data_IF_238042198806
#
_entry.id   IF_238042198806
#
_cell.length_a   1.000
_cell.length_b   1.000
_cell.length_c   1.000
_cell.angle_alpha   90.00
_cell.angle_beta   90.00
_cell.angle_gamma   90.00
#
_symmetry.space_group_name_H-M   'P 1'
#
loop_
_entity.id
_entity.type
_entity.pdbx_description
1 polymer ?
#
# COMPACT_ATOMS: atom_id res chain seq x y z
N UNK A 1 -18.01 -23.08 16.36
CA UNK A 1 -17.40 -23.17 15.40
C UNK A 1 -15.85 -22.26 15.52
N UNK A 2 -15.33 -21.30 16.55
CA UNK A 2 -14.35 -20.33 16.71
C UNK A 2 -13.24 -20.67 17.25
N UNK A 3 -13.37 -22.13 17.72
CA UNK A 3 -12.02 -22.66 18.59
C UNK A 3 -11.25 -23.70 17.56
N UNK A 4 -11.84 -23.88 16.45
CA UNK A 4 -10.61 -24.60 15.54
C UNK A 4 -9.84 -23.96 14.52
N UNK A 5 -9.69 -23.13 14.62
CA UNK A 5 -8.85 -22.02 13.80
C UNK A 5 -7.14 -21.42 14.74
N UNK A 6 -6.94 -21.64 15.67
CA UNK A 6 -5.73 -21.32 16.56
C UNK A 6 -5.08 -22.85 16.85
N UNK A 7 -6.49 -23.51 16.79
CA UNK A 7 -5.55 -25.41 16.81
C UNK A 7 -4.99 -25.54 15.42
N UNK A 8 -5.45 -24.78 14.32
CA UNK A 8 -4.26 -25.60 13.36
C UNK A 8 -2.99 -25.12 12.90
N UNK A 9 -2.99 -23.37 13.38
CA UNK A 9 -1.55 -23.09 13.69
C UNK A 9 -0.69 -23.36 15.01
N UNK A 10 -1.53 -24.03 16.00
CA UNK A 10 -0.54 -24.21 16.90
C UNK A 10 -0.30 -25.82 16.41
N UNK A 11 -0.72 -26.48 15.70
CA UNK A 11 -0.68 -27.98 15.95
C UNK A 11 1.36 -28.48 14.43
N UNK A 12 1.44 -27.46 14.24
CA UNK A 12 3.37 -27.85 13.74
C UNK A 12 4.44 -27.39 14.83
N UNK A 13 4.00 -26.79 15.69
CA UNK A 13 5.37 -26.48 16.81
C UNK A 13 4.91 -27.37 18.00
N UNK A 14 4.14 -28.71 18.32
CA UNK A 14 4.21 -29.68 19.71
C UNK A 14 4.43 -30.58 18.94
N UNK A 15 5.84 -30.81 18.83
CA UNK A 15 6.37 -32.21 19.65
C UNK A 15 7.94 -31.59 19.89
N UNK A 16 7.96 -31.40 21.38
CA UNK A 16 8.85 -31.98 22.13
C UNK A 16 8.51 -30.75 23.49
N UNK A 17 8.77 -30.97 24.18
CA UNK A 17 9.24 -30.81 25.47
C UNK A 17 7.82 -31.20 26.99
N UNK A 18 8.23 -32.80 26.93
CA UNK A 18 7.52 -32.94 28.35
C UNK A 18 8.39 -33.28 29.23
N UNK A 19 8.78 -32.65 30.57
CA UNK A 19 9.34 -32.94 31.75
C UNK A 19 9.51 -32.16 32.43
N UNK A 20 9.37 -32.74 33.90
CA UNK A 20 9.27 -32.17 35.55
C UNK A 20 9.27 -30.42 35.83
N UNK A 21 8.55 -29.96 36.62
CA UNK A 21 8.26 -30.98 38.15
C UNK A 21 7.28 -30.45 38.78
N UNK A 22 6.63 -30.76 39.84
CA UNK A 22 5.65 -30.16 40.97
C UNK A 22 6.62 -29.99 41.82
N UNK A 23 6.03 -29.09 42.70
CA UNK A 23 6.27 -29.13 44.39
C UNK A 23 5.35 -28.12 44.67
N UNK A 24 4.77 -27.92 45.38
CA UNK A 24 3.68 -27.67 46.59
C UNK A 24 4.38 -26.89 47.66
N UNK A 25 3.64 -25.93 48.11
CA UNK A 25 3.74 -25.53 49.81
C UNK A 25 2.65 -24.66 50.14
N UNK A 26 1.83 -25.83 50.71
CA UNK A 26 0.77 -24.94 51.95
C UNK A 26 1.61 -23.67 52.93
N UNK A 27 0.49 -23.26 53.22
CA UNK A 27 0.74 -22.58 54.57
C UNK A 27 -0.23 -21.15 54.72
N UNK A 28 -1.27 -21.79 55.69
CA UNK A 28 -2.53 -21.00 55.84
C UNK A 28 -2.34 -20.19 57.08
N UNK A 29 -2.63 -18.89 57.65
CA UNK A 29 -3.11 -18.78 58.80
C UNK A 29 -3.95 -17.21 58.84
N UNK A 30 -4.45 -17.66 59.34
CA UNK A 30 -5.65 -16.15 59.78
C UNK A 30 -5.12 -14.93 60.52
N UNK A 31 -5.93 -13.78 60.38
CA UNK A 31 -6.40 -13.24 61.56
C UNK A 31 -7.12 -11.61 61.16
N UNK A 32 -8.15 -11.36 61.50
CA UNK A 32 -9.57 -10.69 61.95
C UNK A 32 -8.67 -8.99 61.76
N UNK A 33 -9.39 -7.93 61.13
CA UNK A 33 -9.84 -6.95 61.63
C UNK A 33 -9.99 -5.66 61.43
N UNK A 34 -11.22 -4.99 60.84
CA UNK A 34 -11.46 -3.70 60.72
C UNK A 34 -11.11 -2.92 59.49
N UNK A 35 -12.38 -2.64 58.87
CA UNK A 35 -13.46 -1.54 58.50
C UNK A 35 -12.32 -0.68 58.45
N UNK A 36 -11.82 0.43 57.52
CA UNK A 36 -12.29 2.33 57.36
C UNK A 36 -12.60 2.35 55.72
N UNK A 37 -13.27 2.99 55.23
CA UNK A 37 -13.54 3.30 54.07
C UNK A 37 -12.74 4.40 53.52
N UNK A 38 -11.97 3.92 52.37
CA UNK A 38 -11.38 4.67 51.22
C UNK A 38 -12.66 3.95 50.18
N UNK A 39 -12.80 5.61 49.75
CA UNK A 39 -13.14 5.45 48.39
C UNK A 39 -12.15 5.31 47.47
N UNK A 40 -11.93 4.19 46.84
CA UNK A 40 -11.34 4.02 45.56
C UNK A 40 -11.74 4.56 44.91
N UNK A 41 -11.28 5.58 44.08
CA UNK A 41 -10.65 6.76 43.03
C UNK A 41 -10.70 5.25 41.90
N UNK A 42 -11.74 5.01 41.37
CA UNK A 42 -11.54 3.95 40.25
C UNK A 42 -11.30 4.95 38.95
N UNK A 43 -9.88 4.41 38.98
CA UNK A 43 -8.97 5.35 38.08
C UNK A 43 -9.43 4.24 36.74
N UNK A 44 -10.00 5.10 35.89
CA UNK A 44 -10.58 4.18 34.29
C UNK A 44 -9.23 3.60 34.03
N UNK A 45 -9.34 2.48 34.10
CA UNK A 45 -8.24 1.58 33.06
C UNK A 45 -7.81 2.36 31.92
N UNK A 46 -6.68 2.74 31.73
CA UNK A 46 -6.36 2.86 30.19
C UNK A 46 -6.59 1.95 29.24
N UNK A 47 -6.83 1.96 28.06
CA UNK A 47 -7.10 1.59 27.49
C UNK A 47 -6.27 1.54 26.64
N UNK A 48 -5.19 0.10 26.21
CA UNK A 48 -3.79 0.10 25.03
C UNK A 48 -4.11 -0.33 23.76
N UNK A 49 -4.49 0.63 23.03
CA UNK A 49 -4.32 0.05 21.76
C UNK A 49 -3.16 -0.17 20.85
N UNK A 50 -2.49 -1.10 20.52
CA UNK A 50 -1.44 -1.62 19.96
C UNK A 50 -1.89 -1.70 18.10
N UNK A 51 -1.41 -0.71 17.67
CA UNK A 51 -1.20 -0.36 16.24
C UNK A 51 0.13 -0.80 15.62
N UNK A 52 0.01 -1.36 14.82
CA UNK A 52 1.30 -2.00 13.64
C UNK A 52 1.33 -1.52 12.49
N UNK A 53 2.09 -0.76 12.08
CA UNK A 53 2.54 0.75 11.09
C UNK A 53 3.70 0.06 9.56
N UNK A 54 3.22 -0.22 8.70
CA UNK A 54 4.34 -0.68 7.74
C UNK A 54 4.89 0.41 7.50
N UNK A 55 6.32 0.10 7.73
CA UNK A 55 7.17 1.77 7.75
C UNK A 55 7.24 1.99 6.13
N UNK A 56 6.47 2.58 5.57
CA UNK A 56 7.00 2.55 3.70
C UNK A 56 6.71 4.22 3.07
N UNK A 57 7.20 4.53 1.85
CA UNK A 57 6.78 5.70 1.47
C UNK A 57 6.36 7.16 2.13
N UNK A 58 5.50 6.73 2.68
CA UNK A 58 4.69 7.39 3.76
C UNK A 58 5.55 8.35 4.91
N UNK A 59 6.40 7.67 5.52
CA UNK A 59 6.81 7.29 6.18
C UNK A 59 6.50 7.22 8.06
N UNK A 60 7.02 7.53 9.15
CA UNK A 60 6.44 7.21 10.46
C UNK A 60 5.90 8.47 10.89
N UNK A 61 5.91 9.67 10.37
CA UNK A 61 5.33 10.82 11.15
C UNK A 61 3.82 10.84 11.35
N UNK A 62 3.26 10.31 9.92
CA UNK A 62 1.55 10.03 9.39
C UNK A 62 1.16 9.69 10.92
N UNK A 63 1.85 8.46 11.28
CA UNK A 63 1.13 7.63 11.95
C UNK A 63 0.98 7.82 13.79
N UNK A 64 2.60 8.55 14.02
CA UNK A 64 2.41 9.64 14.96
C UNK A 64 1.62 10.45 15.37
N UNK A 65 1.60 11.24 14.52
CA UNK A 65 0.19 12.11 14.35
C UNK A 65 -0.93 11.83 14.07
N UNK A 66 -1.35 10.61 13.49
CA UNK A 66 -2.69 10.09 13.96
C UNK A 66 -3.07 9.64 15.13
N UNK A 67 -2.23 9.19 15.76
CA UNK A 67 -2.13 8.47 16.83
C UNK A 67 -2.05 9.46 18.25
N UNK A 68 -1.76 10.20 18.19
CA UNK A 68 -1.61 11.49 18.92
C UNK A 68 -2.72 12.57 19.16
N UNK A 69 -3.72 12.40 17.69
CA UNK A 69 -4.54 13.16 17.37
C UNK A 69 -5.97 12.49 18.03
N UNK A 70 -5.41 10.69 17.86
CA UNK A 70 -7.04 9.61 18.32
C UNK A 70 -6.51 10.02 19.75
N UNK A 71 -5.44 9.74 20.61
CA UNK A 71 -5.61 10.03 21.93
C UNK A 71 -6.18 11.23 22.29
N UNK A 72 -6.00 12.40 21.32
CA UNK A 72 -6.49 14.23 22.28
C UNK A 72 -8.07 13.80 21.78
N UNK A 73 -8.66 12.98 20.83
CA UNK A 73 -10.00 12.76 20.97
C UNK A 73 -10.60 11.52 22.00
N UNK A 74 -9.56 10.91 22.65
CA UNK A 74 -10.36 9.44 23.53
C UNK A 74 -9.62 9.49 24.55
N UNK A 75 -10.28 10.22 25.79
CA UNK A 75 -9.93 10.23 27.25
C UNK A 75 -9.64 8.82 27.49
N UNK A 76 -8.98 8.53 27.95
CA UNK A 76 -8.10 6.88 28.85
C UNK A 76 -7.55 6.09 27.71
N UNK A 77 -7.81 6.36 26.33
CA UNK A 77 -6.98 5.38 25.77
C UNK A 77 -5.77 5.72 24.95
N UNK A 78 -4.59 4.83 24.96
CA UNK A 78 -3.00 5.31 24.81
C UNK A 78 -3.16 4.33 23.78
N UNK A 79 -2.53 5.09 22.68
CA UNK A 79 -1.88 4.43 21.48
C UNK A 79 -0.42 3.47 21.36
N UNK A 80 0.13 2.26 21.58
CA UNK A 80 1.27 2.17 21.00
C UNK A 80 1.51 1.86 19.76
N UNK A 81 2.57 2.02 19.18
CA UNK A 81 2.72 2.16 17.48
C UNK A 81 3.64 1.42 17.41
N UNK A 82 3.84 -0.15 16.57
CA UNK A 82 4.80 -0.74 16.16
C UNK A 82 5.54 -0.65 14.76
N UNK A 83 6.13 0.47 14.28
CA UNK A 83 6.53 0.95 12.98
C UNK A 83 7.52 -0.06 12.62
N UNK A 84 7.75 -0.21 11.40
CA UNK A 84 8.72 -1.59 10.61
C UNK A 84 8.91 -1.47 9.26
N UNK A 85 10.29 -1.35 8.32
CA UNK A 85 10.03 -1.45 6.85
C UNK A 85 10.18 -3.36 6.86
N UNK A 86 9.95 -4.35 8.06
CA UNK A 86 10.05 -5.47 7.48
C UNK A 86 8.97 -5.92 8.50
N UNK A 87 7.69 -4.95 8.42
CA UNK A 87 6.38 -5.47 9.87
C UNK A 87 5.40 -6.71 9.52
N UNK A 88 6.04 -7.31 8.21
CA UNK A 88 5.25 -8.63 7.66
C UNK A 88 6.23 -9.94 8.51
N UNK A 89 7.61 -9.65 8.75
CA UNK A 89 8.45 -10.29 9.58
C UNK A 89 8.08 -10.24 11.09
N UNK A 90 8.13 -9.29 11.61
CA UNK A 90 7.86 -8.78 12.93
C UNK A 90 6.57 -9.08 13.47
N UNK A 91 5.14 -9.24 12.66
CA UNK A 91 4.05 -9.49 13.22
C UNK A 91 3.89 -11.11 12.79
N UNK A 92 4.67 -11.71 12.12
CA UNK A 92 4.30 -12.90 12.16
C UNK A 92 5.27 -13.70 13.41
N UNK A 93 6.55 -13.15 13.58
CA UNK A 93 6.53 -13.37 14.82
C UNK A 93 5.44 -13.41 16.28
N UNK A 94 5.23 -11.93 16.20
CA UNK A 94 4.45 -11.20 17.21
C UNK A 94 2.74 -12.21 17.50
N UNK A 95 2.39 -12.57 16.37
CA UNK A 95 0.84 -13.59 16.48
C UNK A 95 1.32 -14.57 16.89
N UNK A 96 2.73 -15.50 16.41
CA UNK A 96 3.08 -16.74 16.74
C UNK A 96 2.95 -16.83 18.53
N UNK A 97 3.73 -15.70 18.51
CA UNK A 97 3.56 -15.69 20.44
C UNK A 97 2.77 -15.34 21.19
N UNK A 98 1.25 -14.92 20.52
CA UNK A 98 0.30 -14.76 20.93
C UNK A 98 0.42 -13.27 21.65
N UNK A 99 1.55 -12.29 21.08
CA UNK A 99 0.88 -10.76 20.85
C UNK A 99 0.57 -10.07 19.58
N UNK A 100 -0.91 -9.91 19.73
CA UNK A 100 -1.79 -9.83 18.55
C UNK A 100 -2.04 -7.91 18.37
N UNK A 101 -1.25 -7.81 17.28
CA UNK A 101 -2.03 -6.06 17.75
C UNK A 101 -3.39 -5.57 17.27
N UNK A 102 -3.80 -4.97 17.67
CA UNK A 102 -5.62 -4.51 17.80
C UNK A 102 -5.68 -3.87 16.24
N UNK A 103 -4.85 -3.55 15.57
CA UNK A 103 -4.96 -2.77 14.12
C UNK A 103 -3.59 -3.17 13.23
N UNK A 104 -3.69 -3.18 12.37
CA UNK A 104 -2.44 -3.46 11.26
C UNK A 104 -2.59 -2.43 9.80
N UNK A 105 -1.41 -2.15 9.48
CA UNK A 105 -1.67 -0.96 8.05
C UNK A 105 -0.60 -1.60 7.85
N UNK A 106 -1.33 -2.79 6.89
CA UNK A 106 -0.12 -3.34 5.83
C UNK A 106 -1.15 -4.04 4.35
N UNK A 107 -0.75 -3.59 3.23
CA UNK A 107 -1.47 -3.62 2.15
C UNK A 107 -1.72 -4.72 1.74
N UNK A 108 -2.87 -4.96 1.11
CA UNK A 108 -2.48 -5.91 -0.41
C UNK A 108 -1.77 -5.80 -1.28
N UNK A 109 -0.97 -6.38 -2.10
CA UNK A 109 0.39 -6.66 -3.06
C UNK A 109 1.49 -6.28 -2.53
N UNK A 110 1.87 -6.61 -1.36
CA UNK A 110 3.20 -6.72 -0.72
C UNK A 110 4.07 -7.54 -1.12
N UNK A 111 5.00 -7.96 -1.43
CA UNK A 111 5.92 -8.83 -1.86
C UNK A 111 6.05 -10.19 -0.74
N UNK A 112 6.01 -9.94 0.21
CA UNK A 112 5.67 -11.06 0.92
C UNK A 112 4.06 -11.41 1.48
N UNK A 113 3.31 -11.24 0.65
CA UNK A 113 2.13 -11.81 0.61
C UNK A 113 1.30 -11.91 2.00
N UNK A 114 1.90 -11.18 3.25
CA UNK A 114 1.56 -11.13 4.16
C UNK A 114 -0.07 -11.25 4.45
N UNK A 115 -1.01 -9.71 4.16
CA UNK A 115 -2.22 -9.91 4.17
C UNK A 115 -3.32 -10.42 3.73
N UNK A 116 -2.66 -11.32 2.48
CA UNK A 116 -3.34 -12.55 1.36
C UNK A 116 -3.08 -13.65 1.98
N UNK A 117 -2.19 -14.18 2.90
CA UNK A 117 -1.89 -15.01 4.09
C UNK A 117 -2.98 -14.74 5.04
N UNK A 118 -3.07 -14.25 5.79
CA UNK A 118 -4.10 -13.42 6.54
C UNK A 118 -5.56 -13.75 6.48
N UNK A 119 -6.00 -13.24 4.77
CA UNK A 119 -7.29 -13.21 4.50
C UNK A 119 -7.45 -14.84 3.66
N UNK A 120 -6.83 -15.86 3.60
CA UNK A 120 -6.64 -16.92 3.37
C UNK A 120 -6.91 -17.98 4.33
N UNK A 121 -6.65 -17.32 5.60
CA UNK A 121 -6.26 -18.22 7.15
C UNK A 121 -7.94 -17.40 7.02
N UNK A 122 -8.37 -16.64 6.89
CA UNK A 122 -9.53 -16.18 7.48
C UNK A 122 -9.45 -15.35 8.51
N UNK A 123 -8.32 -14.81 8.64
CA UNK A 123 -7.62 -14.32 10.41
C UNK A 123 -7.89 -12.41 10.50
N UNK A 124 -8.48 -12.20 9.19
CA UNK A 124 -9.17 -10.61 9.46
C UNK A 124 -10.49 -10.39 10.06
N UNK A 125 -10.66 -9.93 10.97
CA UNK A 125 -12.20 -9.44 11.23
C UNK A 125 -13.01 -8.41 10.16
N UNK A 126 -14.28 -8.79 10.29
CA UNK A 126 -15.60 -8.40 9.83
C UNK A 126 -15.86 -7.02 10.24
N UNK A 127 -15.57 -5.87 9.51
CA UNK A 127 -15.40 -4.22 10.22
C UNK A 127 -16.26 -3.38 9.76
N UNK A 128 -17.34 -4.08 9.04
CA UNK A 128 -18.29 -3.52 7.74
C UNK A 128 -19.33 -2.57 8.88
N UNK A 129 -19.47 -2.60 10.27
CA UNK A 129 -20.17 -2.09 11.13
C UNK A 129 -19.83 -0.81 11.49
N UNK A 130 -18.33 -0.58 11.34
CA UNK A 130 -17.16 0.79 11.28
C UNK A 130 -18.02 1.43 10.34
N UNK A 131 -18.54 1.14 9.33
CA UNK A 131 -18.85 2.09 8.06
C UNK A 131 -20.15 2.35 7.96
N UNK A 132 -20.80 3.78 8.78
CA UNK A 132 -21.92 4.03 8.94
C UNK A 132 -21.97 5.18 7.52
N UNK A 133 -23.33 5.64 7.71
CA UNK A 133 -23.67 6.47 6.72
C UNK A 133 -22.75 7.93 6.93
N UNK A 134 -22.28 8.48 7.49
CA UNK A 134 -21.51 9.63 7.91
C UNK A 134 -20.34 9.41 7.36
N UNK A 135 -19.74 7.99 7.81
CA UNK A 135 -18.21 7.66 7.08
C UNK A 135 -18.69 7.74 5.45
N UNK A 136 -19.26 6.46 5.79
CA UNK A 136 -19.66 6.07 3.34
C UNK A 136 -19.59 7.48 3.09
N UNK A 137 -20.29 8.70 3.67
CA UNK A 137 -20.67 9.91 2.80
C UNK A 137 -19.31 10.75 2.95
N UNK A 138 -18.20 10.32 3.38
CA UNK A 138 -16.80 11.21 3.40
C UNK A 138 -16.17 10.54 2.51
N UNK A 139 -16.25 9.28 2.55
CA UNK A 139 -15.07 8.82 1.22
C UNK A 139 -15.51 8.57 -0.07
N UNK A 140 -14.96 8.56 -0.89
CA UNK A 140 -15.34 7.90 -2.46
C UNK A 140 -16.19 7.26 -2.72
N UNK A 141 -17.16 7.76 -3.53
CA UNK A 141 -17.86 6.35 -4.08
C UNK A 141 -17.70 5.31 -4.71
N UNK A 142 -18.35 4.11 -4.56
CA UNK A 142 -17.15 2.99 -4.87
C UNK A 142 -16.15 2.65 -4.19
N UNK A 143 -15.55 3.40 -3.37
CA UNK A 143 -14.11 2.62 -2.89
C UNK A 143 -14.33 1.49 -2.02
N UNK A 144 -15.27 1.31 -1.67
CA UNK A 144 -15.99 -0.42 -0.45
C UNK A 144 -16.49 -1.12 -1.57
N UNK A 145 -16.53 -1.08 -2.61
CA UNK A 145 -17.60 -2.01 -3.58
C UNK A 145 -16.13 -2.84 -4.27
N UNK A 146 -14.89 -2.60 -3.91
CA UNK A 146 -14.00 -3.56 -4.64
C UNK A 146 -13.72 -4.34 -3.79
N UNK A 147 -12.40 -5.36 -4.57
CA UNK A 147 -12.32 -6.72 -3.61
C UNK A 147 -10.66 -6.19 -2.58
N UNK A 148 -10.27 -4.71 -2.96
CA UNK A 148 -9.64 -3.95 -1.62
C UNK A 148 -9.79 -3.85 -0.83
N UNK A 149 -11.29 -3.55 -0.29
CA UNK A 149 -12.09 -3.63 1.08
C UNK A 149 -13.00 -4.97 1.32
N UNK A 150 -13.59 -5.46 -0.14
CA UNK A 150 -14.56 -6.80 -0.27
C UNK A 150 -13.68 -7.82 -0.37
N UNK A 151 -12.38 -8.66 0.38
CA UNK A 151 -11.74 -9.83 -0.69
C UNK A 151 -13.06 -11.16 -0.92
N UNK A 152 -13.60 -11.37 0.11
CA UNK A 152 -14.22 -12.56 0.02
C UNK A 152 -15.72 -12.53 -1.13
N UNK A 153 -16.14 -11.44 -1.63
CA UNK A 153 -17.30 -10.76 -2.20
C UNK A 153 -18.16 -11.14 -1.58
N UNK A 154 -18.61 -11.49 -0.08
CA UNK A 154 -19.81 -11.39 0.49
C UNK A 154 -20.12 -10.54 0.93
N UNK A 155 -19.98 -9.38 0.44
CA UNK A 155 -20.59 -7.77 0.59
C UNK A 155 -20.49 -7.18 1.86
N UNK A 156 -19.61 -7.54 2.73
CA UNK A 156 -18.42 -7.07 4.24
C UNK A 156 -17.41 -6.81 3.86
N UNK A 157 -16.76 -6.15 4.84
CA UNK A 157 -16.23 -4.70 4.80
C UNK A 157 -14.74 -5.67 6.16
N UNK A 158 -13.69 -6.13 5.27
CA UNK A 158 -11.97 -6.58 6.11
C UNK A 158 -11.14 -5.40 5.83
N UNK A 159 -11.16 -5.07 4.53
CA UNK A 159 -10.05 -4.16 4.63
C UNK A 159 -10.19 -2.97 4.84
N UNK A 160 -10.00 -1.52 5.60
CA UNK A 160 -10.14 -0.87 5.68
C UNK A 160 -9.56 0.38 5.09
N UNK A 161 -9.90 1.08 3.57
CA UNK A 161 -9.16 1.91 2.67
C UNK A 161 -8.44 2.92 3.22
N UNK A 162 -7.98 3.41 3.73
CA UNK A 162 -7.41 4.93 4.10
C UNK A 162 -5.84 5.72 3.54
N UNK A 163 -6.03 5.06 2.49
CA UNK A 163 -5.38 6.31 1.72
C UNK A 163 -5.47 5.82 -0.25
N UNK A 164 -6.02 6.88 -0.89
CA UNK A 164 -6.14 6.75 -1.54
C UNK A 164 -5.34 6.91 -2.80
N UNK A 165 -4.77 5.95 -3.77
CA UNK A 165 -3.12 6.49 -4.16
C UNK A 165 -2.94 6.35 -5.98
N UNK A 166 -3.27 7.36 -6.64
CA UNK A 166 -3.34 7.76 -7.80
C UNK A 166 -2.20 7.08 -8.38
N UNK A 167 -1.87 6.65 -9.21
CA UNK A 167 -0.83 6.29 -9.88
C UNK A 167 -0.34 7.02 -11.57
N UNK A 168 0.94 7.14 -12.17
CA UNK A 168 0.73 7.71 -13.32
C UNK A 168 2.38 7.96 -14.32
N UNK A 169 2.57 8.52 -14.91
CA UNK A 169 4.04 9.42 -15.31
C UNK A 169 4.12 10.67 -14.59
N UNK A 170 5.31 10.51 -13.11
CA UNK A 170 5.65 11.38 -12.74
C UNK A 170 6.67 12.12 -13.63
N UNK A 171 7.20 13.42 -12.98
CA UNK A 171 7.90 14.01 -13.92
C UNK A 171 8.02 15.12 -13.26
N UNK A 172 9.43 16.34 -13.59
CA UNK A 172 9.49 17.04 -12.81
C UNK A 172 8.61 18.53 -13.66
N UNK A 173 8.21 18.92 -13.19
CA UNK A 173 7.51 20.17 -13.55
C UNK A 173 8.00 21.22 -13.70
N UNK A 174 9.26 21.23 -13.18
CA UNK A 174 10.24 22.88 -13.87
C UNK A 174 10.69 22.58 -15.06
N UNK A 175 10.44 21.28 -15.62
CA UNK A 175 10.74 21.32 -17.10
C UNK A 175 9.84 21.03 -18.26
N UNK A 176 8.76 20.08 -17.35
CA UNK A 176 7.44 19.51 -18.32
C UNK A 176 6.32 20.47 -17.80
N UNK A 177 5.76 20.95 -18.64
CA UNK A 177 4.48 21.68 -18.10
C UNK A 177 4.04 22.66 -19.37
N UNK A 178 2.94 23.54 -18.50
CA UNK A 178 2.51 24.65 -19.37
C UNK A 178 3.52 25.92 -19.73
N UNK A 179 4.39 26.59 -20.65
CA UNK A 179 5.44 27.61 -20.74
C UNK A 179 6.87 27.01 -20.61
N UNK A 180 6.76 25.90 -19.88
CA UNK A 180 8.01 25.02 -20.02
C UNK A 180 8.89 24.46 -20.73
N UNK A 181 9.91 24.12 -20.99
CA UNK A 181 10.86 23.50 -22.16
C UNK A 181 10.25 22.25 -22.58
N UNK A 182 9.55 22.25 -22.10
CA UNK A 182 8.31 20.42 -23.04
C UNK A 182 7.25 20.81 -22.07
N UNK A 183 6.19 20.64 -23.25
CA UNK A 183 4.51 20.82 -22.89
C UNK A 183 4.27 19.05 -22.81
N UNK A 184 3.11 19.12 -22.06
CA UNK A 184 2.46 17.82 -21.40
C UNK A 184 2.23 17.27 -22.36
N UNK A 185 2.33 15.93 -22.88
CA UNK A 185 1.64 15.54 -24.08
C UNK A 185 0.38 14.62 -23.61
N UNK A 186 -0.40 15.07 -24.28
CA UNK A 186 -2.16 13.95 -24.01
C UNK A 186 -2.35 13.16 -25.00
N UNK A 187 -1.91 12.36 -25.86
CA UNK A 187 -1.38 11.42 -26.79
C UNK A 187 -0.03 10.42 -27.11
N UNK A 188 -0.31 9.34 -27.15
CA UNK A 188 0.96 8.33 -27.43
C UNK A 188 1.49 8.85 -28.25
N UNK A 189 1.42 9.36 -29.23
CA UNK A 189 2.06 10.09 -30.63
C UNK A 189 2.81 11.13 -30.24
N UNK A 190 2.41 12.39 -29.52
CA UNK A 190 2.73 13.11 -28.58
C UNK A 190 3.98 12.90 -27.47
N UNK A 191 3.52 12.05 -26.92
CA UNK A 191 4.64 11.67 -25.86
C UNK A 191 6.08 10.96 -26.51
N UNK A 192 5.62 9.86 -27.64
CA UNK A 192 7.22 9.56 -28.19
C UNK A 192 7.99 11.16 -29.21
N UNK A 193 6.85 11.76 -29.56
CA UNK A 193 7.44 12.96 -30.64
C UNK A 193 7.91 13.97 -29.34
N UNK A 194 7.47 14.18 -28.22
CA UNK A 194 8.53 14.69 -27.25
C UNK A 194 10.08 13.99 -27.16
N UNK A 195 9.87 12.03 -26.79
CA UNK A 195 11.14 11.74 -26.98
C UNK A 195 11.97 11.80 -27.80
N UNK A 196 11.65 12.36 -29.10
CA UNK A 196 12.49 12.43 -29.86
C UNK A 196 13.08 13.54 -29.75
N UNK A 197 12.34 15.05 -29.19
CA UNK A 197 12.84 16.25 -28.80
C UNK A 197 13.62 15.77 -28.10
N UNK A 198 13.38 15.23 -26.88
CA UNK A 198 14.01 15.22 -25.62
C UNK A 198 15.52 14.37 -25.75
N UNK A 199 15.60 13.81 -26.68
CA UNK A 199 16.58 13.04 -27.45
C UNK A 199 18.09 13.63 -27.68
N UNK A 200 17.49 15.00 -28.86
CA UNK A 200 18.32 16.17 -29.27
C UNK A 200 18.75 16.80 -28.35
N UNK A 201 18.20 17.16 -27.23
CA UNK A 201 18.20 18.04 -26.18
C UNK A 201 19.54 17.41 -25.20
N UNK A 202 19.60 16.19 -25.19
CA UNK A 202 20.53 14.88 -24.20
C UNK A 202 19.73 13.92 -22.99
N UNK A 203 18.30 14.38 -23.17
CA UNK A 203 17.27 13.69 -21.93
C UNK A 203 17.13 12.63 -22.83
N UNK A 204 16.71 11.61 -22.06
CA UNK A 204 15.62 9.90 -22.63
C UNK A 204 14.14 10.72 -22.22
N UNK A 205 13.13 10.26 -22.97
CA UNK A 205 12.19 9.80 -22.31
C UNK A 205 11.89 10.06 -21.23
N UNK A 206 12.03 8.23 -20.73
CA UNK A 206 11.98 7.59 -19.51
C UNK A 206 12.34 6.50 -19.08
N UNK A 207 12.12 6.50 -18.05
CA UNK A 207 13.06 5.58 -16.80
C UNK A 207 11.79 4.87 -16.34
N UNK A 208 12.29 3.86 -15.45
CA UNK A 208 11.67 2.82 -14.34
C UNK A 208 12.07 3.08 -13.35
N UNK A 209 11.29 2.87 -11.85
CA UNK A 209 12.13 2.53 -10.41
C UNK A 209 12.49 1.40 -10.27
N UNK A 210 11.52 0.55 -10.65
CA UNK A 210 11.63 -1.26 -11.00
C UNK A 210 10.25 -1.55 -11.81
N UNK A 211 10.56 -2.99 -12.52
CA UNK A 211 9.68 -3.52 -13.08
C UNK A 211 8.38 -3.37 -12.33
N UNK A 212 8.38 -3.72 -10.83
CA UNK A 212 6.56 -3.71 -10.37
C UNK A 212 6.02 -1.79 -10.35
N UNK A 213 6.88 -1.19 -10.45
CA UNK A 213 5.74 -0.12 -10.96
C UNK A 213 4.98 0.55 -12.47
N UNK A 214 5.37 -0.68 -13.27
CA UNK A 214 4.64 -0.93 -14.82
C UNK A 214 3.15 -1.32 -14.34
N UNK A 215 2.87 -2.07 -13.48
CA UNK A 215 1.74 -2.97 -13.06
C UNK A 215 0.75 -1.24 -13.16
N UNK A 216 0.91 -0.41 -12.30
CA UNK A 216 0.40 0.89 -12.40
C UNK A 216 -0.25 1.70 -13.68
N UNK A 217 0.93 1.86 -14.17
CA UNK A 217 0.51 2.52 -15.83
C UNK A 217 0.01 0.94 -16.71
N UNK A 218 0.27 0.17 -16.97
CA UNK A 218 -0.34 -1.27 -17.78
C UNK A 218 -1.56 -0.95 -17.14
N UNK A 219 -2.03 -1.59 -15.60
CA UNK A 219 -3.42 -1.69 -15.73
C UNK A 219 -4.26 -0.30 -16.33
N UNK A 220 -3.97 1.02 -16.09
CA UNK A 220 -4.45 1.99 -16.51
C UNK A 220 -4.37 1.71 -18.20
N UNK A 221 -3.61 1.67 -18.87
CA UNK A 221 -3.44 1.25 -20.51
C UNK A 221 -4.33 -0.12 -21.09
N UNK A 222 -4.30 -0.88 -19.71
CA UNK A 222 -5.55 -2.08 -20.01
C UNK A 222 -7.07 -1.40 -20.36
N UNK A 223 -7.03 -0.68 -19.15
CA UNK A 223 -8.84 -0.41 -18.87
C UNK A 223 -9.13 1.07 -19.94
N UNK A 224 -8.50 1.40 -20.66
CA UNK A 224 -8.38 2.47 -21.68
C UNK A 224 -7.85 1.88 -22.95
N UNK A 225 -7.73 0.72 -23.06
CA UNK A 225 -7.53 -0.26 -24.59
C UNK A 225 -8.95 -0.65 -24.59
N UNK A 226 -9.50 -1.63 -23.60
CA UNK A 226 -10.69 -2.06 -23.56
C UNK A 226 -11.78 -2.26 -22.67
N UNK A 227 -11.91 -1.18 -22.17
CA UNK A 227 -12.44 -0.73 -20.97
C UNK A 227 -12.97 -2.16 -19.83
N UNK A 228 -13.06 -1.86 -18.57
CA UNK A 228 -13.08 -3.06 -17.27
C UNK A 228 -13.51 -4.35 -17.55
N UNK A 229 -13.97 -4.69 -18.79
CA UNK A 229 -14.41 -6.48 -18.70
C UNK A 229 -12.98 -6.51 -19.05
N UNK A 230 -11.91 -6.16 -20.41
CA UNK A 230 -10.73 -6.13 -20.30
C UNK A 230 -9.66 -6.42 -19.62
N UNK A 231 -9.53 -5.16 -18.76
CA UNK A 231 -8.92 -5.42 -18.02
C UNK A 231 -9.53 -6.04 -17.17
N UNK A 232 -10.32 -6.77 -16.52
CA UNK A 232 -10.62 -8.20 -15.56
C UNK A 232 -10.04 -9.18 -16.22
N UNK A 233 -10.28 -9.36 -17.73
CA UNK A 233 -10.32 -11.10 -18.56
C UNK A 233 -8.26 -11.00 -18.62
N UNK A 234 -7.63 -9.69 -18.77
CA UNK A 234 -6.42 -9.43 -18.88
C UNK A 234 -5.83 -10.22 -17.46
N UNK A 235 -6.42 -9.66 -16.42
CA UNK A 235 -5.60 -9.76 -14.96
C UNK A 235 -6.07 -11.68 -14.78
N UNK A 236 -7.15 -12.23 -15.30
CA UNK A 236 -7.43 -13.52 -15.36
C UNK A 236 -6.28 -14.64 -16.22
N UNK A 237 -5.58 -13.93 -17.26
CA UNK A 237 -4.71 -14.32 -17.77
C UNK A 237 -5.60 -14.74 -19.25
N UNK A 238 -6.11 -14.61 -19.70
CA UNK A 238 -7.37 -14.80 -20.86
C UNK A 238 -6.23 -14.61 -21.88
N UNK A 239 -5.78 -15.67 -22.63
CA UNK A 239 -5.41 -15.91 -23.74
C UNK A 239 -5.51 -14.82 -25.10
N UNK A 240 -6.94 -15.06 -24.82
CA UNK A 240 -8.04 -14.50 -26.59
C UNK A 240 -7.38 -12.33 -26.03
N UNK A 241 -7.70 -11.79 -24.65
CA UNK A 241 -7.66 -10.86 -24.57
C UNK A 241 -6.32 -10.33 -25.13
N UNK A 242 -5.18 -10.84 -24.68
CA UNK A 242 -3.79 -10.42 -24.97
C UNK A 242 -3.47 -10.64 -26.12
N UNK A 243 -3.98 -11.42 -26.95
CA UNK A 243 -3.99 -11.44 -28.53
C UNK A 243 -4.76 -10.73 -29.36
N UNK A 244 -5.66 -10.25 -28.80
CA UNK A 244 -6.64 -8.99 -29.70
C UNK A 244 -6.06 -7.93 -29.98
N UNK A 245 -6.67 -6.84 -31.06
CA UNK A 245 -6.12 -6.13 -31.48
C UNK A 245 -5.86 -4.82 -29.73
N UNK A 246 -6.73 -4.80 -29.29
CA UNK A 246 -6.27 -4.11 -27.92
C UNK A 246 -5.24 -4.35 -27.18
N UNK A 247 -5.06 -5.45 -26.78
CA UNK A 247 -3.73 -6.29 -26.03
C UNK A 247 -2.65 -6.34 -27.02
N UNK A 248 -2.51 -6.23 -27.95
CA UNK A 248 -1.52 -5.68 -29.15
C UNK A 248 -1.29 -4.48 -28.86
N UNK A 249 -1.93 -3.47 -29.41
CA UNK A 249 -1.81 -2.11 -28.87
C UNK A 249 -1.74 -1.22 -27.84
N UNK A 250 -1.68 -2.09 -26.29
CA UNK A 250 -1.03 -1.85 -25.11
C UNK A 250 0.44 -2.75 -25.12
N UNK A 251 0.58 -3.94 -25.76
CA UNK A 251 1.70 -4.64 -25.82
C UNK A 251 2.97 -3.84 -26.67
N UNK A 252 2.59 -3.55 -27.66
CA UNK A 252 3.33 -2.34 -28.62
C UNK A 252 3.90 -1.34 -28.40
N UNK A 253 2.71 -0.26 -27.86
CA UNK A 253 3.58 0.80 -26.79
C UNK A 253 4.16 0.64 -25.95
N UNK A 254 4.07 -0.39 -25.05
CA UNK A 254 4.97 -0.79 -23.71
C UNK A 254 6.26 -0.94 -24.69
N UNK A 255 6.41 -2.25 -25.13
CA UNK A 255 7.48 -2.36 -26.12
C UNK A 255 8.51 -1.03 -26.66
N UNK A 256 7.67 -0.45 -27.12
CA UNK A 256 8.08 1.08 -27.55
C UNK A 256 8.90 1.87 -26.72
N UNK A 257 7.93 2.18 -25.37
CA UNK A 257 8.54 2.96 -24.50
C UNK A 257 9.71 2.06 -23.77
N UNK A 258 9.61 0.72 -23.03
CA UNK A 258 10.89 0.32 -23.02
C UNK A 258 11.99 0.10 -23.40
N UNK A 259 11.74 0.49 -24.62
CA UNK A 259 12.55 0.51 -25.93
C UNK A 259 14.02 1.00 -25.92
N UNK A 260 15.01 0.59 -25.66
CA UNK A 260 16.64 1.70 -25.82
C UNK A 260 16.32 3.28 -26.41
N UNK A 261 15.38 3.49 -27.58
CA UNK A 261 15.21 5.16 -28.08
C UNK A 261 14.87 5.57 -26.94
N UNK A 262 14.03 5.29 -26.38
CA UNK A 262 13.49 6.18 -25.28
C UNK A 262 13.75 6.05 -23.73
N UNK A 263 14.05 5.19 -23.54
CA UNK A 263 14.37 4.62 -21.97
C UNK A 263 16.01 5.41 -21.88
N UNK A 264 16.08 5.95 -20.42
CA UNK A 264 17.72 6.00 -20.10
C UNK A 264 18.51 4.82 -19.87
N UNK A 265 19.42 4.93 -20.17
CA UNK A 265 20.70 3.82 -20.55
C UNK A 265 20.60 2.98 -19.43
N UNK A 266 20.76 3.11 -18.19
CA UNK A 266 21.13 2.43 -17.08
C UNK A 266 19.78 2.47 -16.18
N UNK A 267 18.37 2.38 -16.77
CA UNK A 267 17.37 1.96 -16.05
C UNK A 267 17.22 0.58 -15.90
N UNK A 268 17.34 -0.35 -17.01
CA UNK A 268 17.20 -1.50 -16.31
C UNK A 268 18.17 -2.30 -15.22
N UNK A 269 19.48 -1.92 -15.31
CA UNK A 269 20.78 -2.20 -14.63
C UNK A 269 20.16 -1.51 -13.35
N UNK A 270 19.95 -0.58 -13.08
CA UNK A 270 19.74 0.35 -11.78
C UNK A 270 18.09 -0.57 -11.22
N UNK A 271 17.17 -0.75 -12.10
CA UNK A 271 16.11 -1.25 -11.64
C UNK A 271 16.01 -2.59 -10.71
N UNK A 272 17.19 -3.30 -11.17
CA UNK A 272 17.75 -4.62 -10.86
C UNK A 272 18.78 -4.66 -9.58
N UNK A 273 19.13 -3.77 -9.66
CA UNK A 273 20.33 -3.79 -8.33
C UNK A 273 19.17 -3.17 -6.76
N UNK A 274 20.02 -3.35 -5.85
CA UNK A 274 19.83 -3.47 -4.39
C UNK A 274 19.84 -1.51 -4.15
N UNK A 275 18.82 -1.19 -3.89
CA UNK A 275 18.39 0.48 -3.69
C UNK A 275 18.73 1.51 -5.39
N UNK A 276 18.81 0.47 -6.26
CA UNK A 276 19.28 1.36 -7.65
C UNK A 276 17.94 1.80 -7.91
N UNK A 277 16.38 1.83 -7.42
CA UNK A 277 15.06 2.23 -7.69
C UNK A 277 15.21 3.67 -7.52
N UNK A 278 15.71 4.11 -6.40
CA UNK A 278 16.07 5.28 -5.95
C UNK A 278 16.98 6.16 -7.21
N UNK A 279 17.68 5.62 -7.41
CA UNK A 279 18.81 6.00 -8.78
C UNK A 279 18.08 6.03 -10.21
N UNK A 280 17.05 5.56 -9.98
CA UNK A 280 16.08 6.07 -11.42
C UNK A 280 15.18 6.82 -11.40
N UNK A 281 14.58 6.82 -10.20
CA UNK A 281 13.71 7.88 -9.52
C UNK A 281 14.32 9.68 -9.36
N UNK A 282 15.99 9.57 -9.05
CA UNK A 282 16.50 10.81 -9.25
C UNK A 282 16.79 11.38 -10.48
N UNK A 283 17.23 10.12 -11.76
CA UNK A 283 17.09 10.22 -12.81
C UNK A 283 16.20 11.34 -13.71
N UNK A 284 15.28 11.42 -13.01
CA UNK A 284 14.24 11.98 -13.00
C UNK A 284 14.02 13.67 -12.54
N UNK A 285 14.24 13.59 -11.37
CA UNK A 285 14.72 14.69 -10.55
C UNK A 285 16.30 15.46 -11.33
N UNK A 286 17.17 14.88 -11.32
CA UNK A 286 17.95 15.81 -12.25
C UNK A 286 17.76 15.91 -13.68
N UNK A 287 16.42 15.54 -14.49
CA UNK A 287 16.17 15.87 -15.67
C UNK A 287 16.80 14.90 -16.84
N UNK A 288 17.52 14.00 -16.43
CA UNK A 288 18.24 12.85 -17.20
C UNK A 288 16.96 11.96 -18.10
N UNK A 289 16.17 11.83 -17.27
CA UNK A 289 14.83 10.84 -17.44
C UNK A 289 13.64 12.53 -17.58
N UNK A 290 12.83 12.21 -18.29
CA UNK A 290 11.53 13.32 -18.04
C UNK A 290 10.44 12.35 -17.46
N UNK A 291 10.38 11.15 -17.47
CA UNK A 291 8.86 10.71 -17.18
C UNK A 291 9.41 9.17 -16.72
N UNK A 292 8.86 8.81 -15.34
CA UNK A 292 8.35 7.57 -15.09
C UNK A 292 7.29 7.02 -14.11
N UNK A 293 6.66 5.78 -14.51
CA UNK A 293 6.04 5.52 -13.20
C UNK A 293 6.14 5.37 -12.29
N UNK A 294 5.42 5.86 -11.45
CA UNK A 294 5.00 6.01 -9.88
C UNK A 294 3.64 6.68 -9.67
N UNK A 295 3.80 6.35 -8.09
CA UNK A 295 3.14 6.87 -7.28
C UNK A 295 2.73 8.18 -6.02
N UNK A 296 2.49 8.66 -5.66
CA UNK A 296 2.50 10.00 -4.71
C UNK A 296 3.88 9.57 -3.35
N UNK A 297 3.54 8.34 -3.45
CA UNK A 297 4.82 8.41 -2.09
C UNK A 297 6.01 9.05 -2.63
N UNK A 298 6.70 8.78 -3.99
CA UNK A 298 7.60 9.00 -4.97
C UNK A 298 8.27 10.71 -3.87
N UNK A 299 7.00 11.64 -3.75
CA UNK A 299 7.52 12.90 -3.11
C UNK A 299 8.40 12.35 -1.88
N UNK A 300 7.92 11.96 -0.85
CA UNK A 300 8.31 11.41 0.54
C UNK A 300 9.58 10.46 0.54
N UNK A 301 9.61 9.53 -0.38
CA UNK A 301 11.12 8.13 -0.55
C UNK A 301 11.92 9.49 -1.26
N UNK A 302 11.70 10.14 -1.75
CA UNK A 302 12.73 11.10 -2.18
C UNK A 302 12.89 12.72 -1.77
N UNK A 303 12.47 13.07 -0.88
CA UNK A 303 12.30 14.06 -0.62
C UNK A 303 13.52 14.59 -0.06
N UNK A 304 14.75 13.97 0.77
CA UNK A 304 15.99 13.80 1.29
C UNK A 304 16.93 14.49 -0.10
N UNK A 305 16.48 14.50 -1.48
CA UNK A 305 17.50 14.66 -2.75
C UNK A 305 16.77 15.17 -3.38
N UNK A 306 15.54 15.90 -3.42
CA UNK A 306 15.06 16.79 -4.07
C UNK A 306 15.19 18.48 -4.00
N UNK A 307 15.59 19.14 -4.44
CA UNK A 307 16.05 20.35 -4.32
C UNK A 307 14.44 21.24 -3.65
N UNK A 308 14.99 22.35 -3.16
CA UNK A 308 13.72 23.13 -2.46
C UNK A 308 13.32 23.82 -3.65
N UNK A 309 13.30 23.90 -4.64
CA UNK A 309 12.57 24.38 -5.71
C UNK A 309 11.57 23.55 -6.91
N UNK A 310 12.37 22.24 -6.59
CA UNK A 310 11.42 21.28 -7.29
C UNK A 310 10.41 21.38 -6.87
N UNK A 311 9.38 21.07 -7.90
CA UNK A 311 7.98 20.63 -8.46
C UNK A 311 7.54 19.39 -8.97
N UNK A 312 7.01 18.36 -8.25
CA UNK A 312 6.43 17.09 -8.56
C UNK A 312 5.18 17.37 -9.66
N UNK A 313 5.03 16.72 -10.86
CA UNK A 313 3.91 16.58 -11.88
C UNK A 313 3.51 14.96 -12.29
N UNK A 314 2.50 15.25 -12.01
CA UNK A 314 1.95 13.67 -12.28
C UNK A 314 0.88 13.77 -13.89
N UNK A 315 0.80 12.70 -14.71
CA UNK A 315 -0.20 12.83 -15.99
C UNK A 315 -0.40 11.08 -15.86
N UNK A 316 -1.77 10.94 -16.19
CA UNK A 316 -2.07 9.72 -16.30
C UNK A 316 -1.80 9.00 -17.69
N UNK A 317 -1.92 7.96 -17.78
CA UNK A 317 -1.68 7.43 -19.03
C UNK A 317 -1.53 8.58 -20.32
N UNK A 318 -0.87 8.28 -21.67
CA UNK A 318 -1.67 9.11 -22.72
C UNK A 318 -2.52 8.26 -23.61
N UNK A 319 -3.48 9.00 -24.23
CA UNK A 319 -4.34 8.51 -24.75
C UNK A 319 -4.19 7.89 -26.19
N UNK A 320 -4.74 6.72 -27.09
CA UNK A 320 -4.35 6.32 -28.09
C UNK A 320 -4.89 7.51 -29.47
N UNK A 321 -5.87 8.13 -29.04
CA UNK A 321 -6.76 9.17 -29.60
C UNK A 321 -7.13 10.21 -29.08
N UNK A 322 -7.47 11.40 -29.43
CA UNK A 322 -8.14 12.25 -28.49
C UNK A 322 -9.32 11.92 -28.11
N UNK A 323 -10.23 11.64 -28.77
CA UNK A 323 -11.31 11.20 -28.52
C UNK A 323 -11.45 10.22 -27.06
N UNK A 324 -10.53 9.50 -27.12
CA UNK A 324 -10.30 8.68 -25.57
C UNK A 324 -10.70 9.30 -24.39
N UNK A 325 -10.93 8.66 -23.52
CA UNK A 325 -10.68 9.47 -21.77
C UNK A 325 -9.32 8.97 -21.54
N UNK A 326 -8.54 9.91 -20.56
CA UNK A 326 -7.91 9.78 -20.29
C UNK A 326 -7.54 8.62 -18.92
N UNK A 327 -7.37 7.66 -18.58
CA UNK A 327 -7.64 6.76 -17.71
C UNK A 327 -6.57 6.87 -16.41
N UNK A 328 -6.32 6.69 -15.38
CA UNK A 328 -5.78 6.56 -14.12
C UNK A 328 -5.95 5.16 -13.31
N UNK A 329 -4.70 4.44 -12.95
CA UNK A 329 -5.15 3.79 -12.04
C UNK A 329 -4.68 3.94 -10.83
N UNK A 330 -5.39 3.32 -9.93
CA UNK A 330 -5.95 3.85 -8.11
C UNK A 330 -5.83 2.63 -7.61
N UNK A 331 -4.87 2.77 -6.81
CA UNK A 331 -5.31 1.58 -5.40
C UNK A 331 -5.41 1.84 -4.79
N UNK A 332 -6.01 1.46 -3.07
CA UNK A 332 -5.93 1.87 -1.50
C UNK A 332 -4.48 1.01 -0.96
N UNK A 333 -4.67 2.02 0.07
CA UNK A 333 -4.06 1.45 0.91
C UNK A 333 -4.73 1.12 2.35
N UNK A 334 -4.28 0.15 2.72
CA UNK A 334 -5.07 -0.40 3.72
C UNK A 334 -4.72 -0.85 5.05
N UNK A 335 -5.89 -0.35 6.08
CA UNK A 335 -5.67 -0.95 7.49
C UNK A 335 -6.85 -2.03 7.54
N UNK A 336 -6.59 -2.93 8.61
CA UNK A 336 -7.22 -4.45 8.88
C UNK A 336 -7.36 -4.62 10.47
N UNK A 337 -8.12 -5.30 10.67
CA UNK A 337 -8.11 -5.72 12.73
C UNK A 337 -8.26 -7.19 12.77
N UNK A 338 -7.03 -7.49 13.32
CA UNK A 338 -6.77 -9.09 13.36
C UNK A 338 -8.52 -9.88 13.91
N UNK A 339 -8.40 -11.15 13.86
CA UNK A 339 -9.76 -11.45 14.32
C UNK A 339 -9.59 -11.69 14.97
N UNK A 340 -8.67 -11.67 16.03
CA UNK A 340 -8.17 -12.38 17.41
C UNK A 340 -7.56 -11.14 18.16
N UNK A 341 -7.72 -9.90 18.09
CA UNK A 341 -7.51 -8.61 18.56
C UNK A 341 -7.82 -8.28 19.76
N UNK A 342 -7.36 -8.01 20.63
CA UNK A 342 -7.78 -8.16 22.26
C UNK A 342 -8.64 -7.38 22.20
N UNK A 343 -8.65 -5.83 21.85
CA UNK A 343 -9.72 -4.53 22.07
C UNK A 343 -10.99 -4.42 21.08
N UNK A 344 -11.02 -5.89 20.31
CA UNK A 344 -12.28 -5.85 19.19
C UNK A 344 -13.50 -5.76 19.91
#
# INVERSE_FOLDING_TARGET
>A
MKKKVVRKLMALALVSAMATSMLAGCGSSDDSGKDSGKDADKGSEETVLKVAAFEGGNGTQIWEDIAKAFEESHDGVKVELEMSPELDKDLTKAIQNGDVPDVVYYNLGQPSGFTETMLKEEAIADISDVFDDELKDKMLDGILDGTDAQPYGDGKIYLAPIFYTPTGFWYNATLVGEGKQYEIPTTWDEFFALGEQAKKDGHALFTFPTTGYFDATIYAMLAQAGGLDFYNDALKYDANTWTSDEGKKVLDTVAKLVGKDYTQEDTVSNANADGGFKINQQNVIDGKALFMPNGNWVIGEMAASTPEDYEWGMMGVPKWSEDESQSVYTFTEQMWVPADAPNM
#
